data_IF_472295526626
#
_entry.id   IF_472295526626
#
_cell.length_a   1.000
_cell.length_b   1.000
_cell.length_c   1.000
_cell.angle_alpha   90.00
_cell.angle_beta   90.00
_cell.angle_gamma   90.00
#
_symmetry.space_group_name_H-M   'P 1'
#
loop_
_entity.id
_entity.type
_entity.pdbx_description
1 polymer ?
#
# COMPACT_ATOMS: atom_id res chain seq x y z
N UNK A 1 -6.64 21.53 3.08
CA UNK A 1 -7.26 20.18 3.23
C UNK A 1 -6.34 19.44 2.58
N UNK A 2 -6.04 18.52 3.37
CA UNK A 2 -5.37 17.11 3.06
C UNK A 2 -6.14 16.63 2.16
N UNK A 3 -4.34 16.58 0.74
CA UNK A 3 -4.87 15.42 -0.57
C UNK A 3 -4.17 14.06 -0.61
N UNK A 4 -3.22 14.04 0.61
CA UNK A 4 -2.46 12.53 0.24
C UNK A 4 -1.55 12.59 1.38
N UNK A 5 -1.62 11.31 2.54
CA UNK A 5 -1.06 10.98 3.55
C UNK A 5 0.53 10.04 3.20
N UNK A 6 1.50 10.50 4.06
CA UNK A 6 2.46 9.59 4.24
C UNK A 6 2.55 9.15 5.31
N UNK A 7 2.63 7.74 5.49
CA UNK A 7 2.35 7.10 7.04
C UNK A 7 4.08 6.34 6.87
N UNK A 8 4.54 6.61 8.55
CA UNK A 8 5.96 6.66 8.59
C UNK A 8 6.09 5.87 9.48
N UNK A 9 7.09 5.05 10.08
CA UNK A 9 7.65 4.87 11.53
C UNK A 9 8.48 5.38 11.90
N UNK A 10 9.91 4.86 12.98
CA UNK A 10 10.69 5.46 12.78
C UNK A 10 11.85 5.07 12.30
N UNK A 11 13.09 5.43 12.07
CA UNK A 11 14.57 5.11 11.42
C UNK A 11 14.78 3.47 11.48
N UNK A 12 14.10 2.84 12.79
CA UNK A 12 14.36 1.41 12.74
C UNK A 12 13.53 0.22 12.26
N UNK A 13 12.14 0.79 12.32
CA UNK A 13 10.83 -0.02 11.78
C UNK A 13 9.89 1.27 11.48
N UNK A 14 9.17 1.06 10.12
CA UNK A 14 8.05 0.93 10.01
C UNK A 14 6.72 0.58 10.79
N UNK A 15 7.02 -1.06 10.93
CA UNK A 15 6.32 -1.57 11.66
C UNK A 15 6.76 -2.72 11.76
N UNK A 16 6.84 -3.56 12.94
CA UNK A 16 7.50 -4.69 13.42
C UNK A 16 6.51 -5.87 13.14
N UNK A 17 5.19 -5.60 13.05
CA UNK A 17 3.96 -6.69 13.34
C UNK A 17 3.10 -6.11 14.51
N UNK A 18 2.05 -7.23 15.16
CA UNK A 18 1.86 -7.01 16.09
C UNK A 18 2.13 -7.60 17.15
N UNK A 19 1.94 -7.25 18.42
CA UNK A 19 2.30 -7.38 19.86
C UNK A 19 2.41 -8.76 19.92
N UNK A 20 3.57 -9.44 20.18
CA UNK A 20 3.15 -11.52 20.49
C UNK A 20 2.49 -11.72 21.65
N UNK A 21 3.43 -10.69 22.63
CA UNK A 21 2.59 -10.69 24.06
C UNK A 21 0.99 -10.88 24.21
N UNK A 22 0.53 -9.67 23.60
CA UNK A 22 -0.70 -9.60 23.61
C UNK A 22 -1.47 -11.22 22.61
N UNK A 23 -0.71 -11.14 21.37
CA UNK A 23 -1.60 -12.79 21.13
C UNK A 23 -1.38 -13.80 21.63
N UNK A 24 -0.01 -14.05 22.27
CA UNK A 24 0.29 -15.01 22.85
C UNK A 24 -1.21 -16.01 24.37
N UNK A 25 -2.17 -14.39 24.86
CA UNK A 25 -3.04 -15.01 25.60
C UNK A 25 -4.21 -15.05 24.65
N UNK A 26 -4.53 -15.18 23.21
CA UNK A 26 -5.62 -15.23 22.86
C UNK A 26 -6.25 -16.70 22.36
N UNK A 27 -7.39 -16.93 22.36
CA UNK A 27 -7.98 -18.24 22.61
C UNK A 27 -8.40 -17.87 21.08
N UNK A 28 -9.30 -18.92 20.64
CA UNK A 28 -9.80 -18.51 19.21
C UNK A 28 -10.97 -18.22 18.95
N UNK A 29 -11.55 -17.81 20.23
CA UNK A 29 -12.66 -16.75 19.84
C UNK A 29 -12.00 -15.26 20.28
N UNK A 30 -10.80 -15.36 21.04
CA UNK A 30 -10.73 -13.99 21.26
C UNK A 30 -9.58 -13.37 20.01
N UNK A 31 -9.13 -14.43 19.05
CA UNK A 31 -8.61 -14.04 17.69
C UNK A 31 -9.03 -14.01 16.44
N UNK A 32 -11.11 -14.14 16.78
CA UNK A 32 -12.21 -14.10 16.30
C UNK A 32 -13.03 -12.57 16.19
N UNK A 33 -12.74 -12.23 17.26
CA UNK A 33 -12.84 -10.80 17.49
C UNK A 33 -12.05 -9.75 17.53
N UNK A 34 -10.79 -10.33 17.24
CA UNK A 34 -9.46 -9.53 17.23
C UNK A 34 -9.71 -9.01 15.58
N UNK A 35 -10.20 -7.93 15.62
CA UNK A 35 -10.64 -6.49 14.21
C UNK A 35 -9.07 -6.35 13.72
N UNK A 36 -9.30 -6.79 12.50
CA UNK A 36 -8.10 -6.83 11.41
C UNK A 36 -8.42 -5.66 10.66
N UNK A 37 -7.61 -4.07 10.85
CA UNK A 37 -8.42 -2.89 10.47
C UNK A 37 -7.92 -2.91 8.73
N UNK A 38 -9.18 -2.18 7.75
CA UNK A 38 -9.00 -2.08 6.55
C UNK A 38 -8.86 -0.48 6.53
N UNK A 39 -8.52 0.42 7.99
CA UNK A 39 -8.65 1.74 7.52
C UNK A 39 -7.71 2.64 6.80
N UNK A 40 -5.99 2.11 6.07
CA UNK A 40 -5.55 2.61 5.34
C UNK A 40 -6.13 2.25 3.87
N UNK A 41 -6.92 0.98 3.45
CA UNK A 41 -6.94 0.72 2.54
C UNK A 41 -8.63 1.57 1.72
N UNK A 42 -9.25 1.24 2.96
CA UNK A 42 -10.59 2.35 3.00
C UNK A 42 -10.79 3.76 2.80
N UNK A 43 -9.63 4.18 3.31
CA UNK A 43 -8.90 5.90 2.90
C UNK A 43 -9.33 6.16 1.80
N UNK A 44 -10.28 7.21 1.68
CA UNK A 44 -10.58 7.50 0.26
C UNK A 44 -9.55 8.44 -0.41
N UNK A 45 -8.41 8.84 0.10
CA UNK A 45 -7.31 9.71 -0.37
C UNK A 45 -5.84 8.97 -0.58
N UNK A 46 -4.63 9.53 -1.65
CA UNK A 46 -3.85 8.41 -1.68
C UNK A 46 -3.32 8.46 -0.57
N UNK A 47 -2.35 6.88 0.06
CA UNK A 47 -1.47 7.04 0.83
C UNK A 47 -0.28 6.51 0.66
N UNK A 48 0.66 6.82 0.62
CA UNK A 48 2.39 6.70 0.78
C UNK A 48 2.76 5.79 2.13
N UNK A 49 3.06 4.73 1.96
CA UNK A 49 4.38 4.12 3.02
C UNK A 49 5.79 4.12 2.93
N UNK A 50 6.28 5.31 3.68
CA UNK A 50 7.24 5.54 3.71
C UNK A 50 8.30 4.42 5.19
N UNK A 51 9.31 3.52 4.26
CA UNK A 51 9.50 2.69 5.00
C UNK A 51 10.78 2.44 5.09
N UNK A 52 11.15 3.21 6.17
CA UNK A 52 12.62 2.73 7.35
C UNK A 52 12.33 1.88 7.88
N UNK A 53 13.58 0.86 7.89
CA UNK A 53 14.00 -0.09 8.70
C UNK A 53 13.10 -1.19 8.08
N UNK A 54 12.56 -2.10 9.29
CA UNK A 54 11.82 -3.22 9.16
C UNK A 54 10.17 -2.65 9.04
N UNK A 55 9.44 -3.67 7.97
CA UNK A 55 8.43 -3.56 7.62
C UNK A 55 8.13 -5.13 7.67
N UNK A 56 7.29 -5.87 8.61
CA UNK A 56 7.56 -7.39 9.23
C UNK A 56 6.27 -7.55 9.49
N UNK A 57 5.53 -8.97 9.14
CA UNK A 57 4.13 -9.32 9.72
C UNK A 57 3.24 -8.34 9.78
N UNK A 58 2.20 -7.59 10.18
CA UNK A 58 1.40 -6.71 10.31
C UNK A 58 1.89 -5.46 9.58
N UNK A 59 3.29 -5.28 10.41
CA UNK A 59 3.37 -4.23 9.27
C UNK A 59 3.58 -3.89 8.02
N UNK A 60 4.16 -5.31 7.62
CA UNK A 60 4.27 -5.64 5.78
C UNK A 60 3.21 -5.52 5.52
N UNK A 61 1.52 -6.12 6.30
CA UNK A 61 0.56 -5.89 5.51
C UNK A 61 0.07 -4.56 6.03
N UNK A 62 0.61 -3.80 6.30
CA UNK A 62 0.01 -2.30 6.23
C UNK A 62 0.56 -1.71 5.65
N UNK A 63 2.12 -1.62 5.02
CA UNK A 63 2.64 -1.57 3.93
C UNK A 63 1.87 -1.20 2.63
N UNK A 64 1.54 -2.69 2.25
CA UNK A 64 0.65 -3.17 1.45
C UNK A 64 -0.89 -2.74 1.16
N UNK A 65 -1.18 -2.39 2.27
CA UNK A 65 -2.66 -1.34 2.58
C UNK A 65 -1.79 0.04 1.92
N UNK A 66 -1.26 0.24 1.43
CA UNK A 66 -0.92 1.51 1.11
C UNK A 66 -1.09 1.61 -0.71
N UNK A 67 -0.95 2.28 -1.05
CA UNK A 67 -1.20 2.91 -2.46
C UNK A 67 -0.06 2.83 -3.05
N UNK A 68 1.12 3.01 -2.38
CA UNK A 68 2.32 3.54 -3.35
C UNK A 68 3.46 3.17 -1.68
N UNK A 69 4.60 2.68 -2.00
CA UNK A 69 5.59 2.10 -1.04
C UNK A 69 7.04 2.79 -1.66
N UNK A 70 7.49 3.62 -0.79
CA UNK A 70 8.96 4.04 -0.93
C UNK A 70 9.75 3.16 0.12
N UNK A 71 11.14 2.77 0.08
CA UNK A 71 11.47 2.06 1.09
C UNK A 71 12.99 2.65 1.01
N UNK A 72 13.56 2.85 2.43
CA UNK A 72 15.32 3.07 2.10
C UNK A 72 15.99 1.97 1.88
N UNK A 73 17.13 2.10 1.71
CA UNK A 73 18.53 1.26 0.98
C UNK A 73 18.48 -0.17 1.94
N UNK A 74 17.70 0.13 3.05
CA UNK A 74 17.88 -0.28 4.15
C UNK A 74 17.42 -1.68 4.94
N UNK A 75 15.76 -1.12 4.33
CA UNK A 75 14.48 -1.55 4.63
C UNK A 75 14.56 -3.23 4.40
N UNK A 76 14.06 -3.79 5.08
CA UNK A 76 14.00 -5.23 5.05
C UNK A 76 12.40 -5.20 5.24
N UNK A 77 11.80 -6.92 4.22
CA UNK A 77 10.35 -6.77 4.36
C UNK A 77 10.11 -8.64 4.46
N UNK A 78 9.18 -8.77 5.25
CA UNK A 78 8.44 -10.09 5.40
C UNK A 78 7.19 -10.07 6.38
N UNK A 79 7.19 -11.57 6.15
CA UNK A 79 5.91 -12.82 6.69
C UNK A 79 6.60 -13.84 7.46
N UNK A 80 6.82 -12.89 8.93
CA UNK A 80 7.58 -14.30 9.51
C UNK A 80 6.91 -15.52 11.02
N UNK A 81 5.51 -14.99 10.55
CA UNK A 81 4.40 -15.94 10.83
C UNK A 81 4.16 -17.23 11.22
N UNK A 82 4.84 -17.69 10.11
CA UNK A 82 5.34 -19.04 10.30
C UNK A 82 6.05 -20.25 11.70
N UNK A 83 7.07 -18.46 11.56
CA UNK A 83 7.44 -19.05 12.58
C UNK A 83 7.32 -19.27 14.08
N UNK A 84 6.12 -18.22 14.26
CA UNK A 84 5.35 -18.45 15.41
C UNK A 84 3.62 -19.49 15.14
N UNK A 85 4.01 -20.69 14.30
CA UNK A 85 3.18 -21.33 14.16
C UNK A 85 1.09 -20.64 13.59
N UNK A 86 1.55 -19.23 13.32
CA UNK A 86 0.58 -18.63 12.43
C UNK A 86 0.92 -18.14 11.09
N UNK A 87 0.02 -17.94 10.59
CA UNK A 87 -0.46 -17.05 9.09
C UNK A 87 -0.38 -15.72 9.07
N UNK A 88 0.06 -14.95 8.09
CA UNK A 88 -0.77 -13.93 8.26
C UNK A 88 -2.25 -13.74 7.89
N UNK A 89 -2.34 -12.76 9.07
CA UNK A 89 -3.69 -12.37 9.26
C UNK A 89 -4.27 -10.93 8.43
N UNK A 90 -3.44 -10.18 8.33
CA UNK A 90 -3.72 -8.62 8.10
C UNK A 90 -3.72 -8.45 5.92
N UNK A 91 -4.24 -9.74 5.47
CA UNK A 91 -3.67 -9.63 4.13
C UNK A 91 -2.64 -9.94 3.38
N UNK A 92 -1.59 -10.24 4.14
CA UNK A 92 -0.86 -10.71 3.46
C UNK A 92 -0.44 -12.59 2.70
N UNK A 93 -1.40 -13.07 3.02
CA UNK A 93 -1.47 -14.21 1.82
C UNK A 93 -2.38 -13.96 0.94
N UNK A 94 -2.88 -12.91 0.89
CA UNK A 94 -3.72 -12.37 -0.64
C UNK A 94 -3.07 -11.33 -1.12
N UNK A 95 -2.65 -10.42 -0.43
CA UNK A 95 -1.81 -8.81 -1.22
C UNK A 95 -0.31 -9.62 -1.64
N UNK A 96 0.53 -9.88 -1.02
CA UNK A 96 1.57 -10.39 -1.12
C UNK A 96 1.45 -11.31 -2.54
N UNK A 97 1.09 -12.44 -3.11
CA UNK A 97 0.90 -13.43 -3.89
C UNK A 97 0.30 -12.72 -5.68
N UNK A 98 -0.77 -11.49 -5.15
CA UNK A 98 -0.97 -10.74 -5.74
C UNK A 98 -0.43 -9.80 -6.53
N UNK A 99 1.32 -9.03 -5.69
CA UNK A 99 2.28 -8.33 -5.84
C UNK A 99 3.32 -8.76 -6.31
N UNK A 100 3.55 -9.47 -5.89
CA UNK A 100 4.91 -10.37 -6.37
C UNK A 100 4.52 -11.36 -6.95
N UNK A 101 3.86 -12.05 -7.06
CA UNK A 101 3.55 -13.79 -8.13
C UNK A 101 3.68 -14.88 -6.81
N UNK A 102 2.65 -16.03 -7.36
CA UNK A 102 3.00 -16.54 -6.19
C UNK A 102 4.07 -17.47 -5.38
N UNK A 103 5.16 -17.91 -6.58
CA UNK A 103 5.84 -18.32 -6.15
C UNK A 103 7.18 -17.73 -5.10
N UNK A 104 7.32 -16.22 -5.32
CA UNK A 104 7.97 -15.37 -4.50
C UNK A 104 6.93 -15.14 -2.85
N UNK A 105 5.79 -15.14 -3.27
CA UNK A 105 5.35 -14.91 -1.77
C UNK A 105 4.98 -16.78 -1.28
N UNK A 106 5.08 -17.58 -1.88
CA UNK A 106 5.30 -18.91 -1.32
C UNK A 106 6.61 -19.18 -0.59
N UNK A 107 7.56 -18.76 -0.91
CA UNK A 107 8.89 -18.98 -0.07
C UNK A 107 9.22 -17.75 0.73
N UNK A 108 8.48 -16.88 0.83
CA UNK A 108 8.48 -15.81 1.93
C UNK A 108 7.53 -16.20 2.87
N UNK A 109 6.53 -16.44 2.49
CA UNK A 109 5.46 -17.02 3.69
C UNK A 109 5.65 -18.38 4.29
N UNK A 110 6.13 -19.40 3.28
CA UNK A 110 6.50 -20.75 4.11
C UNK A 110 7.71 -20.36 5.02
N UNK A 111 8.98 -20.21 4.49
CA UNK A 111 10.30 -19.99 4.78
C UNK A 111 10.49 -18.92 6.18
N UNK A 112 9.47 -18.08 6.18
CA UNK A 112 9.63 -16.51 7.11
C UNK A 112 10.98 -15.81 6.44
N UNK A 113 11.16 -15.67 5.52
CA UNK A 113 12.64 -15.14 4.97
C UNK A 113 12.17 -13.78 4.95
N UNK A 114 13.57 -12.74 5.23
CA UNK A 114 12.91 -11.70 4.85
C UNK A 114 14.26 -10.92 3.51
N UNK A 115 13.27 -9.93 3.10
CA UNK A 115 13.75 -9.66 1.59
C UNK A 115 14.58 -8.27 1.78
N UNK A 116 15.29 -7.55 1.53
CA UNK A 116 16.11 -6.47 1.27
C UNK A 116 15.23 -5.69 0.35
N UNK A 117 15.31 -4.06 0.47
CA UNK A 117 14.65 -3.30 -0.26
C UNK A 117 14.11 -3.63 -1.93
N UNK A 118 16.25 -3.91 -2.40
CA UNK A 118 16.20 -3.97 -3.62
C UNK A 118 15.68 -5.38 -3.95
N UNK A 119 15.61 -6.22 -3.63
CA UNK A 119 14.77 -7.54 -3.62
C UNK A 119 13.26 -7.23 -3.69
N UNK A 120 12.89 -6.78 -3.00
CA UNK A 120 11.64 -6.36 -3.10
C UNK A 120 10.96 -5.28 -4.21
N UNK A 121 11.89 -4.13 -4.35
CA UNK A 121 11.65 -3.29 -5.80
C UNK A 121 11.84 -4.52 -6.63
N UNK A 122 12.59 -5.51 -7.68
CA UNK A 122 12.82 -6.21 -8.17
C UNK A 122 11.67 -7.39 -8.29
N UNK A 123 10.86 -7.24 -6.96
CA UNK A 123 9.47 -8.24 -7.01
C UNK A 123 8.60 -7.63 -7.53
N UNK A 124 8.35 -6.21 -7.42
CA UNK A 124 7.61 -4.96 -7.60
C UNK A 124 6.51 -5.03 -6.27
N UNK A 125 6.96 -5.15 -5.43
CA UNK A 125 6.30 -4.76 -3.83
C UNK A 125 6.20 -3.75 -3.50
N UNK A 126 7.97 -2.40 -3.68
CA UNK A 126 8.24 -1.22 -3.82
C UNK A 126 8.59 -0.20 -5.25
N UNK A 127 8.04 0.90 -5.01
CA UNK A 127 7.72 1.44 -5.91
C UNK A 127 9.13 1.59 -6.42
N UNK A 128 10.21 2.51 -5.40
CA UNK A 128 11.72 3.13 -5.11
C UNK A 128 11.91 3.18 -4.25
N UNK A 129 13.57 2.41 -4.16
CA UNK A 129 13.80 2.48 -3.64
C UNK A 129 15.27 3.85 -3.42
N UNK A 130 15.38 4.37 -1.92
CA UNK A 130 16.39 5.64 -1.92
C UNK A 130 17.08 5.59 -0.65
N UNK A 131 18.25 6.08 -0.99
CA UNK A 131 19.69 5.86 0.13
C UNK A 131 19.25 6.66 1.58
N UNK A 132 19.19 6.13 2.63
CA UNK A 132 19.03 6.92 3.59
C UNK A 132 17.50 7.16 4.18
N UNK A 133 17.11 8.13 4.49
CA UNK A 133 15.87 8.35 5.50
C UNK A 133 15.27 8.47 3.71
N UNK A 134 13.81 7.71 4.12
CA UNK A 134 13.09 7.61 2.49
C UNK A 134 11.37 8.59 2.90
N UNK A 135 11.70 9.30 3.81
CA UNK A 135 10.38 10.06 4.61
C UNK A 135 9.87 11.11 3.58
N UNK A 136 11.69 11.81 3.33
CA UNK A 136 11.67 13.36 2.59
C UNK A 136 11.16 13.03 0.96
N UNK A 137 11.49 11.72 0.24
CA UNK A 137 11.20 10.94 -0.80
C UNK A 137 9.54 10.94 -0.86
N UNK A 138 8.79 10.39 0.14
CA UNK A 138 7.89 10.45 -0.27
C UNK A 138 6.65 11.62 0.04
N UNK A 139 7.13 12.67 0.99
CA UNK A 139 6.81 13.86 1.06
C UNK A 139 6.55 14.19 0.04
N UNK A 140 7.58 14.23 -1.21
CA UNK A 140 7.81 15.11 -2.59
C UNK A 140 6.36 14.73 -3.25
N UNK A 141 6.85 13.18 -3.30
CA UNK A 141 5.71 12.52 -4.53
C UNK A 141 3.89 12.66 -3.94
N UNK A 142 4.16 13.07 -2.41
CA UNK A 142 2.50 13.30 -1.97
C UNK A 142 2.73 14.44 -2.24
N UNK A 143 3.24 15.52 -2.29
CA UNK A 143 3.19 17.04 -2.50
C UNK A 143 2.86 17.20 -4.14
N UNK A 144 3.31 16.08 -4.55
CA UNK A 144 3.46 15.88 -6.43
C UNK A 144 1.96 15.77 -6.89
N UNK A 145 1.17 14.79 -5.62
CA UNK A 145 -0.02 14.01 -6.17
C UNK A 145 -0.91 15.13 -5.23
N UNK A 146 -0.49 16.38 -4.65
CA UNK A 146 -1.57 17.14 -4.00
C UNK A 146 -1.97 18.59 -5.29
N UNK A 147 -0.65 18.50 -5.91
CA UNK A 147 -1.01 19.77 -7.13
C UNK A 147 -2.30 18.99 -7.96
N UNK A 148 -2.24 17.77 -8.22
CA UNK A 148 -3.57 17.13 -9.06
C UNK A 148 -4.78 17.26 -8.69
N UNK A 149 -5.71 16.75 -9.69
CA UNK A 149 -7.41 16.80 -9.59
C UNK A 149 -7.40 15.90 -8.48
N UNK A 150 -7.49 16.60 -7.06
CA UNK A 150 -7.95 15.53 -5.91
C UNK A 150 -8.90 14.38 -6.11
N UNK A 151 -10.58 14.64 -6.66
CA UNK A 151 -11.35 14.02 -7.42
C UNK A 151 -10.65 12.28 -8.17
N UNK A 152 -10.25 13.12 -9.24
CA UNK A 152 -9.15 12.35 -9.79
C UNK A 152 -8.46 10.85 -9.37
N UNK A 153 -7.63 11.82 -8.12
CA UNK A 153 -6.96 10.49 -7.49
C UNK A 153 -7.56 9.68 -6.59
N UNK A 154 -8.75 10.25 -6.13
CA UNK A 154 -9.39 9.06 -5.25
C UNK A 154 -10.20 8.19 -6.28
N UNK A 155 -10.83 8.19 -7.31
CA UNK A 155 -11.70 7.85 -7.82
C UNK A 155 -10.78 6.43 -8.81
N UNK A 156 -9.08 6.85 -8.89
CA UNK A 156 -7.91 6.56 -9.47
C UNK A 156 -7.71 5.04 -8.50
N UNK A 157 -7.84 5.58 -7.24
CA UNK A 157 -7.45 4.56 -6.09
C UNK A 157 -8.76 3.66 -5.72
N UNK A 158 -10.05 4.39 -6.26
CA UNK A 158 -10.65 3.21 -5.98
C UNK A 158 -11.01 1.90 -7.13
N UNK A 159 -10.82 2.47 -8.09
CA UNK A 159 -11.00 1.59 -9.12
C UNK A 159 -10.35 0.82 -9.34
N UNK A 160 -8.91 1.47 -8.94
CA UNK A 160 -7.79 0.00 -8.90
C UNK A 160 -7.99 -0.82 -7.81
N UNK A 161 -8.23 -0.33 -6.71
CA UNK A 161 -8.52 -1.31 -5.55
C UNK A 161 -9.75 -2.09 -5.60
N UNK A 162 -11.09 -2.13 -6.59
CA UNK A 162 -11.68 -3.26 -6.56
C UNK A 162 -11.75 -3.75 -8.13
N UNK A 163 -11.01 -2.90 -8.74
CA UNK A 163 -10.36 -4.02 -10.24
C UNK A 163 -9.85 -5.10 -9.72
N UNK A 164 -8.72 -4.59 -8.92
CA UNK A 164 -7.89 -6.23 -8.28
C UNK A 164 -8.73 -7.11 -7.77
N UNK A 165 -9.74 -6.92 -7.30
CA UNK A 165 -10.83 -7.81 -6.50
C UNK A 165 -11.74 -8.34 -7.29
N UNK A 166 -12.09 -8.31 -8.80
CA UNK A 166 -13.02 -8.62 -9.41
C UNK A 166 -12.24 -9.28 -10.69
N UNK A 167 -12.72 -9.56 -11.54
CA UNK A 167 -12.74 -10.30 -13.07
C UNK A 167 -12.21 -9.07 -14.26
N UNK A 168 -11.79 -8.85 -14.93
CA UNK A 168 -11.12 -7.74 -15.96
C UNK A 168 -12.20 -7.01 -16.32
N UNK A 169 -13.26 -7.80 -17.05
CA UNK A 169 -14.85 -7.10 -17.83
C UNK A 169 -15.44 -6.83 -16.59
N UNK A 170 -15.15 -6.21 -15.17
CA UNK A 170 -16.23 -5.96 -14.21
C UNK A 170 -15.20 -4.85 -13.89
N UNK A 171 -13.78 -4.91 -13.80
CA UNK A 171 -12.85 -3.92 -13.80
C UNK A 171 -12.88 -2.94 -14.58
N UNK A 172 -13.01 -3.25 -15.86
CA UNK A 172 -13.42 -2.15 -17.00
C UNK A 172 -14.56 -1.84 -17.15
N UNK A 173 -15.45 -2.26 -16.50
CA UNK A 173 -17.02 -1.32 -16.35
C UNK A 173 -17.18 -0.09 -15.16
N UNK A 174 -15.89 -0.43 -13.72
CA UNK A 174 -15.71 0.37 -12.90
C UNK A 174 -15.27 0.94 -13.10
N UNK A 175 -13.89 1.14 -14.02
CA UNK A 175 -13.14 2.30 -14.38
C UNK A 175 -13.81 3.06 -15.42
N UNK A 176 -14.46 2.30 -16.73
CA UNK A 176 -15.33 3.16 -17.48
C UNK A 176 -16.51 4.45 -17.14
N UNK A 177 -16.80 3.69 -15.58
CA UNK A 177 -18.14 4.54 -14.54
C UNK A 177 -17.15 6.16 -14.22
N UNK A 178 -16.20 5.66 -13.45
CA UNK A 178 -15.08 6.74 -12.95
C UNK A 178 -15.02 7.82 -14.10
N UNK A 179 -14.31 7.05 -15.30
CA UNK A 179 -13.95 8.02 -16.16
C UNK A 179 -15.01 9.14 -16.55
N UNK A 180 -16.10 8.44 -16.47
CA UNK A 180 -17.50 9.32 -16.94
C UNK A 180 -17.69 10.58 -16.26
N UNK A 181 -17.82 9.90 -14.70
CA UNK A 181 -17.74 10.59 -13.86
C UNK A 181 -16.97 12.20 -13.71
N UNK A 182 -15.61 11.77 -13.59
CA UNK A 182 -14.92 12.96 -13.80
C UNK A 182 -15.17 14.13 -15.11
N UNK A 183 -15.73 14.20 -16.21
CA UNK A 183 -16.17 14.82 -16.96
C UNK A 183 -17.85 15.92 -15.94
N UNK A 184 -18.10 15.78 -15.33
CA UNK A 184 -18.76 16.38 -13.98
C UNK A 184 -17.73 17.23 -13.23
N UNK A 185 -16.72 17.60 -13.22
CA UNK A 185 -15.28 18.43 -12.32
C UNK A 185 -15.38 19.33 -12.62
N UNK A 186 -15.05 20.42 -11.77
CA UNK A 186 -14.36 21.39 -12.36
C UNK A 186 -13.05 21.39 -12.55
N UNK A 187 -12.51 19.88 -12.02
CA UNK A 187 -11.07 19.96 -12.45
C UNK A 187 -10.04 19.75 -13.82
N UNK A 188 -11.39 18.34 -14.60
CA UNK A 188 -11.70 18.37 -15.30
C UNK A 188 -11.83 19.19 -16.80
N UNK A 189 -12.55 20.07 -16.86
CA UNK A 189 -13.01 21.34 -17.57
C UNK A 189 -11.34 22.24 -17.61
N UNK A 190 -11.50 22.43 -16.59
CA UNK A 190 -10.08 23.45 -16.43
C UNK A 190 -8.74 22.79 -17.21
N UNK A 191 -8.29 21.57 -16.64
CA UNK A 191 -6.98 21.02 -17.04
C UNK A 191 -7.39 20.54 -18.28
N UNK A 192 -8.26 20.42 -19.27
CA UNK A 192 -8.44 20.22 -20.81
C UNK A 192 -8.76 22.00 -21.12
N UNK A 193 -8.65 22.75 -20.52
CA UNK A 193 -8.74 24.30 -21.15
C UNK A 193 -7.29 24.75 -20.93
N UNK A 194 -6.74 24.55 -19.88
CA UNK A 194 -5.00 24.92 -19.51
C UNK A 194 -4.16 23.99 -20.85
N UNK A 195 -4.55 22.66 -20.97
CA UNK A 195 -3.43 22.16 -22.15
C UNK A 195 -4.05 22.38 -23.09
N UNK A 196 -4.90 22.84 -23.58
CA UNK A 196 -5.26 23.39 -24.97
C UNK A 196 -4.78 25.00 -25.06
N UNK A 197 -4.93 25.64 -23.78
CA UNK A 197 -3.54 27.14 -23.63
C UNK A 197 -1.96 27.04 -23.37
N UNK A 198 -1.86 25.69 -23.75
CA UNK A 198 -0.55 24.95 -23.16
C UNK A 198 -0.02 25.96 -21.87
N UNK A 199 -0.84 26.35 -20.95
CA UNK A 199 -0.40 26.91 -19.50
C UNK A 199 -0.28 25.33 -18.87
N UNK A 200 0.79 25.47 -17.70
CA UNK A 200 0.81 24.82 -16.62
C UNK A 200 -0.48 24.58 -15.77
#
# INVERSE_FOLDING_TARGET
EVRCVVLTGSEQAFAAGADIQEQAGRDVVGAIEAYTTRAVMDFPKPVIAAVNGFALGGGCEFAMQCDIIIANDKAKFGQPEIKLGLIPGAGGTQRLPRTVGKYNAMYLLLTGAFINANDAHRMGLVSEVVPGNCEPRALEIAAQIATLAPLAAQQIKEVVNAGLDTSLDAGLKLERRGYQLMFGTADMREGVKAFSEKRA
#
